data_IF_371418133158
#
_entry.id   IF_371418133158
#
_cell.length_a   1.000
_cell.length_b   1.000
_cell.length_c   1.000
_cell.angle_alpha   90.00
_cell.angle_beta   90.00
_cell.angle_gamma   90.00
#
_symmetry.space_group_name_H-M   'P 1'
#
loop_
_entity.id
_entity.type
_entity.pdbx_description
1 polymer ?
#
# COMPACT_ATOMS: atom_id res chain seq x y z
N UNK A 1 14.60 -4.73 -3.26
CA UNK A 1 13.81 -5.26 -4.54
C UNK A 1 12.32 -5.96 -4.16
N UNK A 2 11.53 -5.67 -3.71
CA UNK A 2 10.25 -7.09 -3.07
C UNK A 2 9.64 -7.63 -4.13
N UNK A 3 9.99 -8.54 -4.23
CA UNK A 3 9.26 -9.89 -5.45
C UNK A 3 7.25 -9.95 -5.18
N UNK A 4 7.23 -9.19 -5.65
CA UNK A 4 5.50 -9.11 -5.77
C UNK A 4 4.71 -10.85 -5.64
N UNK A 5 4.49 -11.55 -5.53
CA UNK A 5 3.93 -12.98 -5.15
C UNK A 5 2.76 -12.80 -6.04
N UNK A 6 3.24 -12.81 -7.38
CA UNK A 6 1.82 -13.17 -8.10
C UNK A 6 0.93 -14.80 -7.95
N UNK A 7 -0.47 -14.92 -8.69
CA UNK A 7 -1.16 -16.19 -8.38
C UNK A 7 -0.34 -17.01 -8.68
N UNK A 8 -0.07 -18.15 -8.27
CA UNK A 8 0.73 -19.58 -9.02
C UNK A 8 0.16 -19.62 -10.84
N UNK A 9 -0.91 -19.14 -11.08
CA UNK A 9 -0.78 -19.22 -12.56
C UNK A 9 -0.35 -18.25 -13.18
N UNK A 10 -0.28 -17.29 -12.33
CA UNK A 10 0.42 -15.53 -13.01
C UNK A 10 1.63 -15.87 -12.86
N UNK A 11 2.35 -16.69 -12.21
CA UNK A 11 3.91 -16.58 -12.24
C UNK A 11 4.29 -17.67 -13.25
N UNK A 12 3.22 -18.55 -12.99
CA UNK A 12 3.67 -19.52 -14.74
C UNK A 12 3.58 -19.08 -15.74
N UNK A 13 2.76 -18.64 -15.88
CA UNK A 13 1.86 -17.72 -17.21
C UNK A 13 3.52 -16.82 -17.63
N UNK A 14 3.58 -15.82 -16.10
CA UNK A 14 4.95 -15.01 -16.84
C UNK A 14 5.94 -15.62 -16.98
N UNK A 15 6.41 -16.99 -16.20
CA UNK A 15 7.59 -17.53 -16.79
C UNK A 15 7.71 -18.20 -18.01
N UNK A 16 6.59 -18.61 -18.26
CA UNK A 16 5.92 -19.12 -19.85
C UNK A 16 6.39 -17.97 -20.42
N UNK A 17 5.77 -17.19 -20.48
CA UNK A 17 5.97 -15.57 -21.17
C UNK A 17 7.24 -15.44 -21.58
N UNK A 18 8.58 -15.21 -20.36
CA UNK A 18 9.77 -14.33 -20.67
C UNK A 18 10.43 -15.99 -21.42
N UNK A 19 10.18 -17.03 -21.30
CA UNK A 19 10.95 -17.90 -21.45
C UNK A 19 10.38 -17.72 -23.27
N UNK A 20 8.83 -17.85 -23.86
CA UNK A 20 8.91 -17.37 -25.23
C UNK A 20 9.11 -16.06 -25.53
N UNK A 21 9.18 -14.90 -24.86
CA UNK A 21 10.28 -13.67 -25.20
C UNK A 21 11.43 -14.25 -25.30
N UNK A 22 12.33 -14.27 -25.22
CA UNK A 22 13.77 -15.04 -25.37
C UNK A 22 14.30 -15.93 -25.88
N UNK A 23 13.05 -17.27 -26.31
CA UNK A 23 13.09 -17.98 -27.33
C UNK A 23 12.74 -17.77 -28.86
N UNK A 24 12.16 -16.58 -29.28
CA UNK A 24 11.38 -16.87 -30.32
C UNK A 24 12.30 -15.49 -31.02
N UNK A 25 12.79 -15.97 -32.27
CA UNK A 25 12.94 -15.09 -33.42
C UNK A 25 11.83 -13.98 -33.92
N UNK A 26 10.50 -14.09 -33.86
CA UNK A 26 9.28 -13.70 -33.95
C UNK A 26 9.65 -12.03 -33.24
N UNK A 27 9.56 -10.80 -33.64
CA UNK A 27 9.52 -9.41 -33.48
C UNK A 27 7.69 -9.22 -32.79
N UNK A 28 7.19 -10.30 -32.98
CA UNK A 28 5.89 -10.16 -32.21
C UNK A 28 5.52 -11.19 -31.23
N UNK A 29 4.85 -11.36 -30.33
CA UNK A 29 4.14 -12.03 -29.44
C UNK A 29 2.64 -12.92 -30.10
N UNK A 30 2.27 -14.05 -29.98
CA UNK A 30 1.08 -14.41 -30.22
C UNK A 30 0.19 -13.32 -29.80
N UNK A 31 -1.20 -13.28 -30.29
CA UNK A 31 -2.33 -12.98 -29.94
C UNK A 31 -3.07 -13.72 -28.54
N UNK A 32 -3.24 -12.73 -27.76
CA UNK A 32 -3.70 -13.15 -26.29
C UNK A 32 -4.35 -14.08 -25.99
N UNK A 33 -5.53 -14.99 -26.76
CA UNK A 33 -6.29 -15.52 -27.19
C UNK A 33 -5.52 -16.43 -27.01
N UNK A 34 -4.65 -16.96 -28.18
CA UNK A 34 -3.69 -18.27 -28.48
C UNK A 34 -3.09 -18.85 -27.02
N UNK A 35 -2.61 -17.60 -26.66
CA UNK A 35 -1.41 -17.30 -25.66
C UNK A 35 -2.37 -18.17 -24.26
N UNK A 36 -3.50 -17.82 -24.15
CA UNK A 36 -4.21 -18.28 -23.43
C UNK A 36 -4.30 -19.84 -23.17
N UNK A 37 -5.11 -20.13 -24.68
CA UNK A 37 -4.67 -21.33 -24.63
C UNK A 37 -3.71 -22.50 -24.60
N UNK A 38 -2.31 -21.58 -25.23
CA UNK A 38 -1.40 -22.50 -25.00
C UNK A 38 -0.72 -22.63 -23.53
N UNK A 39 -1.09 -21.70 -22.35
CA UNK A 39 -0.73 -21.97 -21.38
C UNK A 39 -2.13 -22.17 -20.38
N UNK A 40 -3.21 -22.77 -20.98
CA UNK A 40 -3.97 -23.46 -20.08
C UNK A 40 -4.84 -22.33 -19.14
N UNK A 41 -4.14 -20.97 -19.60
CA UNK A 41 -4.93 -20.21 -18.66
C UNK A 41 -6.12 -18.40 -18.86
N UNK A 42 -6.71 -18.15 -18.15
CA UNK A 42 -7.64 -16.63 -19.01
C UNK A 42 -6.81 -15.90 -19.77
N UNK A 43 -7.73 -15.26 -20.91
CA UNK A 43 -7.30 -13.83 -21.54
C UNK A 43 -6.75 -12.96 -20.12
N UNK A 44 -7.45 -12.93 -19.39
CA UNK A 44 -7.11 -12.18 -18.60
C UNK A 44 -6.24 -11.95 -17.52
N UNK A 45 -5.87 -13.88 -17.35
CA UNK A 45 -4.82 -13.71 -16.67
C UNK A 45 -3.28 -13.39 -17.70
N UNK A 46 -3.21 -13.56 -19.15
CA UNK A 46 -2.14 -13.45 -19.69
C UNK A 46 -2.30 -11.68 -19.99
N UNK A 47 -3.32 -11.13 -19.79
CA UNK A 47 -3.05 -9.66 -19.75
C UNK A 47 -2.77 -9.22 -18.50
N UNK A 48 -3.17 -9.21 -17.61
CA UNK A 48 -2.16 -9.37 -16.64
C UNK A 48 -0.74 -9.80 -16.35
N UNK A 49 -0.02 -10.80 -16.86
CA UNK A 49 0.99 -10.93 -16.73
C UNK A 49 1.83 -10.05 -18.35
N UNK A 50 1.06 -9.70 -19.18
CA UNK A 50 1.67 -8.81 -20.63
C UNK A 50 1.65 -7.70 -19.70
N UNK A 51 0.61 -6.50 -18.97
CA UNK A 51 1.17 -4.98 -18.40
C UNK A 51 2.29 -5.45 -17.33
N UNK A 52 2.10 -6.77 -16.36
CA UNK A 52 3.51 -6.76 -15.94
C UNK A 52 5.26 -6.96 -16.83
N UNK A 53 4.66 -7.78 -17.80
CA UNK A 53 5.70 -7.61 -18.84
C UNK A 53 6.53 -5.96 -19.47
N UNK A 54 5.14 -5.56 -19.63
CA UNK A 54 4.64 -4.20 -20.46
C UNK A 54 5.92 -3.43 -19.56
N UNK A 55 5.62 -3.17 -17.91
CA UNK A 55 6.08 -2.77 -16.80
C UNK A 55 7.59 -3.13 -16.58
N UNK A 56 7.96 -4.09 -16.98
CA UNK A 56 9.30 -4.38 -17.25
C UNK A 56 10.01 -4.22 -18.14
N UNK A 57 9.47 -3.08 -19.16
CA UNK A 57 10.04 -3.11 -20.49
C UNK A 57 10.65 -4.20 -21.78
N UNK A 58 10.36 -5.02 -21.31
CA UNK A 58 10.25 -6.47 -22.34
C UNK A 58 9.37 -6.36 -23.21
N UNK A 59 8.44 -6.05 -23.11
CA UNK A 59 6.98 -6.14 -23.91
C UNK A 59 6.63 -4.91 -24.23
N UNK A 60 6.03 -4.16 -25.37
CA UNK A 60 4.90 -3.15 -25.91
C UNK A 60 3.46 -3.36 -26.32
N UNK A 61 2.87 -3.16 -25.72
CA UNK A 61 1.38 -3.33 -25.62
C UNK A 61 0.81 -1.56 -26.33
N UNK A 62 0.55 -1.61 -27.36
CA UNK A 62 -0.34 -0.56 -27.80
C UNK A 62 -1.75 -1.47 -27.70
N UNK A 63 -2.84 -0.55 -27.68
CA UNK A 63 -4.21 -0.79 -28.11
C UNK A 63 -4.03 -0.57 -29.35
N UNK A 64 -4.37 -1.83 -30.37
CA UNK A 64 -5.19 -2.13 -31.67
C UNK A 64 -3.98 -2.49 -32.23
N UNK A 65 -2.87 -2.86 -31.53
CA UNK A 65 -1.45 -3.46 -32.14
C UNK A 65 -1.53 -4.60 -31.68
N UNK A 66 -0.52 -5.59 -32.52
CA UNK A 66 -0.14 -6.31 -32.26
C UNK A 66 1.33 -6.41 -30.77
N UNK A 67 1.52 -7.40 -29.86
CA UNK A 67 2.41 -6.88 -28.76
C UNK A 67 3.46 -7.39 -29.44
N UNK A 68 4.44 -5.83 -29.57
CA UNK A 68 6.16 -6.29 -30.17
C UNK A 68 7.19 -6.87 -28.82
N UNK A 69 7.92 -7.37 -29.07
CA UNK A 69 9.31 -7.17 -27.83
C UNK A 69 10.14 -6.64 -27.85
N UNK A 70 11.12 -6.50 -26.61
CA UNK A 70 11.75 -5.24 -26.74
C UNK A 70 13.47 -6.14 -26.44
N UNK A 71 14.31 -5.90 -27.78
CA UNK A 71 15.52 -6.89 -27.54
C UNK A 71 16.73 -5.73 -26.94
N UNK A 72 16.65 -4.63 -27.03
CA UNK A 72 18.02 -3.57 -26.48
C UNK A 72 17.10 -3.29 -25.10
N UNK A 73 18.12 -4.35 -24.02
CA UNK A 73 18.47 -3.13 -22.99
C UNK A 73 19.42 -2.37 -23.00
N UNK A 74 18.92 -1.16 -22.86
CA UNK A 74 19.47 0.12 -22.02
C UNK A 74 18.78 0.49 -21.38
N UNK A 75 18.55 0.99 -19.78
CA UNK A 75 17.59 1.42 -18.88
C UNK A 75 17.24 2.60 -19.24
N UNK A 76 16.11 2.17 -20.07
CA UNK A 76 14.89 3.25 -20.59
C UNK A 76 14.03 3.62 -19.16
N UNK A 77 13.93 4.97 -18.96
CA UNK A 77 12.65 5.67 -17.80
C UNK A 77 11.60 4.96 -17.90
N UNK A 78 10.70 4.39 -17.06
CA UNK A 78 9.45 3.77 -17.21
C UNK A 78 8.41 4.78 -18.14
N UNK A 79 7.47 3.73 -18.42
CA UNK A 79 6.85 4.01 -19.75
C UNK A 79 6.52 5.15 -20.13
N UNK A 80 6.36 6.35 -21.02
CA UNK A 80 5.78 7.53 -21.18
C UNK A 80 4.32 7.57 -21.47
N UNK A 81 4.00 7.01 -20.37
CA UNK A 81 2.72 6.88 -19.93
C UNK A 81 2.10 8.57 -20.13
N UNK A 82 0.78 8.91 -20.16
CA UNK A 82 0.24 9.92 -20.69
C UNK A 82 0.69 10.76 -18.73
N UNK A 83 0.20 9.72 -17.87
CA UNK A 83 -0.12 10.39 -15.96
C UNK A 83 1.93 10.12 -16.21
N UNK A 84 2.49 9.62 -16.54
CA UNK A 84 3.80 9.99 -15.94
C UNK A 84 4.63 11.68 -16.56
N UNK A 85 3.99 11.92 -17.69
CA UNK A 85 4.46 12.95 -18.55
C UNK A 85 3.59 14.07 -17.53
N UNK A 86 2.37 14.18 -17.33
CA UNK A 86 1.50 14.94 -16.60
C UNK A 86 2.45 15.34 -14.85
N UNK A 87 2.38 13.82 -14.39
CA UNK A 87 3.45 13.82 -13.04
C UNK A 87 4.79 14.82 -13.08
N UNK A 88 5.59 14.50 -14.54
CA UNK A 88 6.77 15.18 -14.66
C UNK A 88 6.77 16.18 -14.77
N UNK A 89 6.13 17.31 -15.48
CA UNK A 89 5.42 18.23 -15.59
C UNK A 89 5.12 19.07 -14.01
N UNK A 90 4.06 18.75 -13.33
CA UNK A 90 3.47 19.37 -12.08
C UNK A 90 4.83 18.88 -11.39
N UNK A 91 6.05 18.26 -11.14
CA UNK A 91 7.38 17.81 -10.23
C UNK A 91 8.07 19.06 -10.71
N UNK A 92 8.30 19.72 -11.81
CA UNK A 92 8.98 20.55 -12.52
C UNK A 92 8.11 21.91 -12.23
N UNK A 93 7.00 21.81 -12.25
CA UNK A 93 6.89 23.15 -11.57
C UNK A 93 6.57 23.37 -10.78
N UNK A 94 6.64 22.24 -9.70
CA UNK A 94 6.57 22.51 -8.35
C UNK A 94 8.20 22.90 -7.90
N UNK A 95 8.83 22.48 -8.41
CA UNK A 95 10.45 22.62 -8.14
C UNK A 95 10.62 24.21 -8.67
N UNK A 96 10.10 24.90 -9.51
CA UNK A 96 10.27 26.32 -9.82
C UNK A 96 9.24 26.72 -9.26
N UNK A 97 8.58 26.87 -8.40
CA UNK A 97 8.09 27.58 -7.62
C UNK A 97 6.82 27.85 -8.41
N UNK A 98 6.13 27.46 -9.17
CA UNK A 98 4.89 28.01 -9.99
C UNK A 98 4.20 27.51 -8.66
N UNK A 99 3.88 26.29 -8.19
CA UNK A 99 3.07 25.83 -7.26
C UNK A 99 3.66 25.86 -5.58
N UNK A 100 3.76 26.84 -4.95
CA UNK A 100 4.56 27.18 -4.08
C UNK A 100 4.12 26.20 -3.19
N UNK A 101 4.87 25.20 -2.39
CA UNK A 101 4.78 24.63 -1.35
C UNK A 101 3.51 25.14 -0.13
N UNK A 102 2.66 24.45 0.35
CA UNK A 102 1.81 24.63 1.18
C UNK A 102 0.26 25.67 0.24
N UNK A 103 0.67 25.84 -0.67
CA UNK A 103 -0.60 26.23 -1.65
C UNK A 103 -1.47 25.23 -2.22
N UNK A 104 -2.67 25.52 -2.48
CA UNK A 104 -3.87 24.50 -3.53
C UNK A 104 -3.22 24.44 -4.75
N UNK A 105 -3.24 22.65 -5.01
CA UNK A 105 -3.19 23.05 -6.71
C UNK A 105 -4.09 23.62 -7.23
N UNK A 106 -4.15 23.47 -8.82
CA UNK A 106 -5.41 23.89 -9.42
C UNK A 106 -5.92 22.47 -9.63
N UNK A 107 -7.37 22.53 -9.74
CA UNK A 107 -8.39 21.45 -9.33
C UNK A 107 -8.08 20.63 -10.44
N UNK A 108 -8.54 19.79 -10.52
CA UNK A 108 -8.29 18.31 -11.49
C UNK A 108 -8.54 18.73 -12.81
N UNK A 109 -9.66 19.35 -13.08
CA UNK A 109 -10.26 19.62 -14.14
C UNK A 109 -9.59 20.74 -15.06
N UNK A 110 -9.04 21.76 -14.13
CA UNK A 110 -7.45 22.53 -14.89
C UNK A 110 -6.68 21.44 -15.77
N UNK A 111 -6.13 20.76 -14.84
CA UNK A 111 -5.42 19.83 -15.74
C UNK A 111 -5.70 19.26 -17.24
N UNK A 112 -7.10 18.53 -16.51
CA UNK A 112 -7.80 17.64 -17.90
C UNK A 112 -7.68 18.42 -19.13
N UNK A 113 -7.86 19.84 -18.44
CA UNK A 113 -8.60 20.64 -19.77
C UNK A 113 -7.14 21.19 -20.45
N UNK A 114 -5.79 21.61 -19.57
CA UNK A 114 -4.52 22.18 -20.23
C UNK A 114 -3.81 20.48 -20.86
N UNK A 115 -3.47 19.73 -20.03
CA UNK A 115 -3.08 18.57 -20.39
C UNK A 115 -3.42 17.61 -21.29
N UNK A 116 -5.06 17.73 -21.58
CA UNK A 116 -5.67 17.21 -22.66
C UNK A 116 -6.16 15.30 -22.01
N UNK A 117 -5.77 15.44 -21.04
CA UNK A 117 -5.88 14.16 -20.34
C UNK A 117 -6.95 13.59 -19.40
N UNK A 118 -7.42 12.34 -19.59
CA UNK A 118 -8.74 12.14 -18.74
C UNK A 118 -7.84 12.35 -17.40
N UNK A 119 -9.78 12.48 -16.63
CA UNK A 119 -9.34 12.50 -14.85
C UNK A 119 -8.94 11.60 -14.17
N UNK A 120 -8.63 10.28 -14.63
CA UNK A 120 -8.31 9.07 -13.71
C UNK A 120 -6.87 9.48 -14.10
N UNK A 121 -6.02 9.50 -15.17
CA UNK A 121 -4.46 9.90 -15.54
C UNK A 121 -4.18 11.05 -14.67
N UNK A 122 -4.74 12.31 -14.84
CA UNK A 122 -4.59 13.02 -13.53
C UNK A 122 -4.03 12.44 -12.37
N UNK A 123 -5.48 11.78 -11.71
CA UNK A 123 -5.62 11.33 -10.23
C UNK A 123 -4.15 10.58 -10.12
N UNK A 124 -3.80 9.95 -11.07
CA UNK A 124 -2.61 8.97 -11.14
C UNK A 124 -1.58 9.88 -11.00
N UNK A 125 -1.43 10.72 -11.82
CA UNK A 125 -0.31 11.80 -11.75
C UNK A 125 -0.03 12.13 -10.24
N UNK A 126 -1.30 12.82 -9.40
CA UNK A 126 -1.25 13.55 -8.37
C UNK A 126 -1.11 12.55 -7.30
N UNK A 127 -1.03 10.90 -7.50
CA UNK A 127 -0.92 9.77 -6.35
C UNK A 127 0.84 9.93 -6.09
N UNK A 128 1.11 9.90 -7.61
CA UNK A 128 2.76 9.55 -7.74
C UNK A 128 3.30 10.89 -7.16
N UNK A 129 2.97 11.95 -7.39
CA UNK A 129 3.62 13.08 -6.71
C UNK A 129 3.58 12.89 -5.09
N UNK A 130 2.07 12.61 -4.60
CA UNK A 130 1.82 11.80 -3.54
C UNK A 130 2.98 11.36 -2.62
N UNK A 131 3.18 10.26 -3.35
CA UNK A 131 4.23 8.88 -3.03
C UNK A 131 5.50 9.84 -2.72
N UNK A 132 5.86 10.90 -3.54
CA UNK A 132 6.56 11.21 -3.65
C UNK A 132 7.06 12.68 -2.49
N UNK A 133 6.37 12.59 -1.91
CA UNK A 133 5.65 13.88 -0.69
C UNK A 133 6.50 15.21 -1.27
N UNK A 134 5.69 15.31 -2.68
CA UNK A 134 5.72 16.49 -3.69
C UNK A 134 4.42 17.37 -3.39
N UNK A 135 2.98 16.40 -2.88
CA UNK A 135 1.77 17.05 -2.91
C UNK A 135 1.11 15.64 -1.95
N UNK A 136 -0.14 16.62 -1.09
CA UNK A 136 -0.73 15.93 -0.53
C UNK A 136 -2.36 16.18 -0.21
N UNK A 137 -3.30 15.10 -0.14
CA UNK A 137 -4.63 15.77 -0.35
C UNK A 137 -4.75 16.20 0.95
N UNK A 138 -6.42 17.13 1.07
CA UNK A 138 -6.58 17.83 1.82
C UNK A 138 -8.44 18.28 1.67
N UNK A 139 -9.30 17.06 2.22
CA UNK A 139 -10.51 16.98 1.47
C UNK A 139 -10.63 17.18 0.44
N UNK A 140 -11.56 18.10 -0.66
CA UNK A 140 -11.55 18.10 -1.62
C UNK A 140 -10.47 18.43 -2.70
N UNK A 141 -9.67 19.05 -1.96
CA UNK A 141 -8.11 19.73 -2.67
C UNK A 141 -7.05 19.16 -2.36
N UNK A 142 -6.11 19.40 -3.59
CA UNK A 142 -4.30 18.95 -3.33
C UNK A 142 -3.86 20.23 -2.82
N UNK A 143 -2.95 19.74 -2.30
CA UNK A 143 -1.92 21.24 -1.58
C UNK A 143 -0.81 20.36 -2.35
N UNK A 144 0.17 21.61 -2.39
CA UNK A 144 1.89 21.46 -3.02
C UNK A 144 2.39 21.50 -2.29
N UNK A 145 3.86 20.36 -1.93
CA UNK A 145 4.47 19.95 -1.30
C UNK A 145 3.81 18.86 -0.01
N UNK A 146 5.01 18.60 0.81
CA UNK A 146 4.72 17.41 1.76
C UNK A 146 3.67 18.11 2.67
N UNK A 147 3.16 16.95 3.72
CA UNK A 147 1.74 17.28 4.33
C UNK A 147 2.53 17.90 5.93
N UNK A 148 1.94 18.92 6.33
CA UNK A 148 2.44 19.72 7.40
C UNK A 148 2.13 19.25 8.69
N UNK A 149 1.04 18.58 8.47
CA UNK A 149 0.16 17.83 9.73
C UNK A 149 1.12 16.26 9.88
N UNK A 150 1.94 15.46 8.84
CA UNK A 150 1.91 13.79 8.40
C UNK A 150 0.66 13.25 8.44
N UNK A 151 -0.76 13.88 7.80
CA UNK A 151 -1.61 13.41 7.54
C UNK A 151 -1.76 12.24 6.33
N UNK A 152 -0.83 12.23 5.78
CA UNK A 152 -0.98 11.24 5.12
C UNK A 152 -0.88 10.04 6.00
N UNK A 153 -1.65 8.97 6.17
CA UNK A 153 -1.10 7.50 6.86
C UNK A 153 -0.24 6.86 6.37
N UNK A 154 0.39 7.20 4.78
CA UNK A 154 1.03 6.49 4.49
C UNK A 154 3.18 7.49 3.87
N UNK A 155 2.29 8.73 4.15
CA UNK A 155 3.66 9.46 4.73
C UNK A 155 4.62 8.33 5.35
N UNK A 156 6.02 7.91 4.94
CA UNK A 156 7.20 7.54 5.62
C UNK A 156 7.46 8.61 6.65
N UNK A 157 6.99 9.04 7.33
CA UNK A 157 7.48 10.26 8.26
C UNK A 157 8.40 9.63 8.88
N UNK A 158 9.34 10.94 8.21
CA UNK A 158 11.13 10.68 9.08
C UNK A 158 11.01 11.05 10.19
N UNK A 159 10.21 10.93 10.98
CA UNK A 159 10.54 10.98 12.60
C UNK A 159 12.20 10.19 12.81
N UNK A 160 12.67 10.69 12.60
CA UNK A 160 13.65 10.03 13.02
C UNK A 160 14.18 9.67 14.09
N UNK A 161 14.05 8.27 14.79
CA UNK A 161 13.94 8.15 16.29
C UNK A 161 12.87 7.85 17.10
N UNK A 162 11.44 8.63 16.39
CA UNK A 162 10.01 8.38 17.24
C UNK A 162 9.77 6.88 17.60
N UNK A 163 9.17 6.51 18.60
CA UNK A 163 8.66 5.13 19.50
C UNK A 163 7.87 4.88 18.43
N UNK A 164 7.43 4.03 17.88
CA UNK A 164 6.66 3.27 16.80
C UNK A 164 6.08 2.24 17.14
N UNK A 165 4.46 2.57 17.40
CA UNK A 165 3.32 1.67 17.84
C UNK A 165 2.84 0.94 16.57
N UNK A 166 2.78 -0.40 16.83
CA UNK A 166 2.29 -1.42 15.58
C UNK A 166 1.03 -1.19 16.06
N UNK A 167 -0.17 -1.01 15.04
CA UNK A 167 -1.58 -1.38 14.92
C UNK A 167 -1.47 -2.62 13.99
N UNK A 168 -2.08 -3.68 14.82
CA UNK A 168 -2.53 -4.84 14.45
C UNK A 168 -3.74 -5.21 13.74
N UNK A 169 -4.55 -5.48 12.21
CA UNK A 169 -5.39 -5.59 11.82
C UNK A 169 -5.89 -7.01 11.45
N UNK A 170 -6.54 -7.65 11.23
CA UNK A 170 -7.28 -9.15 11.66
C UNK A 170 -6.83 -9.23 9.81
N UNK A 171 -7.36 -7.97 8.83
CA UNK A 171 -7.12 -7.96 7.57
C UNK A 171 -6.98 -6.78 6.85
N UNK A 172 -6.44 -6.95 5.73
CA UNK A 172 -6.17 -5.44 5.08
C UNK A 172 -8.28 -4.71 4.33
N UNK A 173 -9.02 -5.31 4.26
CA UNK A 173 -10.72 -4.95 3.93
C UNK A 173 -10.70 -4.36 5.68
N UNK A 174 -10.32 -4.80 7.06
CA UNK A 174 -10.94 -4.08 7.85
C UNK A 174 -9.99 -2.64 8.43
N UNK A 175 -9.24 -2.31 7.73
CA UNK A 175 -8.67 -0.93 7.33
C UNK A 175 -9.32 0.12 7.25
N UNK A 176 -10.67 -0.33 6.02
CA UNK A 176 -11.63 0.65 5.79
C UNK A 176 -12.62 0.48 6.73
N UNK A 177 -12.91 -0.16 7.51
CA UNK A 177 -13.60 -0.16 8.92
C UNK A 177 -13.01 0.81 9.81
N UNK A 178 -11.95 0.77 9.69
CA UNK A 178 -11.01 1.42 11.51
C UNK A 178 -10.90 2.97 10.55
N UNK A 179 -10.72 3.30 9.85
CA UNK A 179 -10.25 4.76 9.54
C UNK A 179 -11.47 5.69 8.55
N UNK A 180 -12.19 4.63 7.75
CA UNK A 180 -13.45 5.39 7.09
C UNK A 180 -14.91 5.28 7.68
N UNK A 181 -15.30 4.05 8.66
CA UNK A 181 -16.44 3.98 9.35
C UNK A 181 -16.68 4.67 10.41
N UNK A 182 -17.77 5.66 9.73
CA UNK A 182 -18.20 6.41 11.16
C UNK A 182 -18.28 5.54 12.54
N UNK A 183 -18.33 4.98 13.04
CA UNK A 183 -18.14 4.40 14.50
C UNK A 183 -16.70 4.37 15.12
N UNK A 184 -15.84 3.90 14.02
CA UNK A 184 -14.17 3.78 14.36
C UNK A 184 -13.33 5.39 14.61
N UNK A 185 -14.20 6.40 13.26
CA UNK A 185 -13.66 7.50 13.60
C UNK A 185 -13.15 8.23 14.69
N UNK A 186 -13.89 8.14 15.80
CA UNK A 186 -13.91 8.78 16.92
C UNK A 186 -12.36 8.06 17.55
N UNK A 187 -12.56 6.86 17.84
CA UNK A 187 -11.12 6.09 17.97
C UNK A 187 -10.17 6.18 17.44
N UNK A 188 -10.29 5.83 16.27
CA UNK A 188 -9.10 6.45 15.18
C UNK A 188 -8.07 7.83 15.37
N UNK A 189 -9.29 8.48 15.38
CA UNK A 189 -9.37 9.90 15.93
C UNK A 189 -8.12 9.95 17.41
N UNK A 190 -8.76 9.74 18.45
CA UNK A 190 -8.47 10.00 19.60
C UNK A 190 -7.21 9.14 19.79
N UNK A 191 -6.78 8.27 19.07
CA UNK A 191 -5.69 7.09 19.36
C UNK A 191 -4.43 8.17 18.38
N UNK A 192 -4.73 9.04 17.24
CA UNK A 192 -3.80 9.70 16.66
C UNK A 192 -3.69 11.14 17.52
N UNK A 193 -4.53 11.55 17.68
CA UNK A 193 -4.75 12.46 18.80
C UNK A 193 -3.44 12.32 20.26
N UNK A 194 -3.39 10.70 20.88
CA UNK A 194 -3.00 10.31 21.93
C UNK A 194 -1.42 10.28 21.67
N UNK A 195 -1.38 9.34 20.30
CA UNK A 195 0.05 9.19 19.56
C UNK A 195 0.46 10.31 19.43
N UNK A 196 0.06 12.10 19.16
CA UNK A 196 0.72 12.95 19.16
C UNK A 196 1.02 13.28 20.29
N UNK A 197 0.18 13.61 21.09
CA UNK A 197 0.48 13.99 22.41
C UNK A 197 1.63 13.40 23.17
N UNK A 198 2.10 12.08 22.46
CA UNK A 198 3.36 11.00 23.39
C UNK A 198 4.46 10.93 22.20
N UNK A 199 4.37 12.37 21.21
CA UNK A 199 5.65 11.77 20.43
C UNK A 199 5.57 10.77 19.79
N UNK A 200 4.75 9.64 19.68
CA UNK A 200 4.77 8.61 19.01
C UNK A 200 4.38 8.48 17.49
N UNK A 201 4.64 7.45 16.47
CA UNK A 201 3.74 7.20 15.30
C UNK A 201 3.03 6.14 15.54
N UNK A 202 2.66 5.57 14.22
CA UNK A 202 2.00 4.32 14.07
C UNK A 202 2.97 3.59 13.04
N UNK A 203 2.63 2.36 12.92
CA UNK A 203 2.59 1.83 11.69
C UNK A 203 1.47 0.43 11.72
N UNK A 204 0.78 0.42 10.57
CA UNK A 204 -0.28 -0.62 10.34
C UNK A 204 0.27 -2.19 9.69
N UNK A 205 0.30 -3.06 10.11
CA UNK A 205 0.15 -4.84 10.18
C UNK A 205 -0.91 -5.23 10.01
N UNK A 206 -1.22 -6.51 9.23
CA UNK A 206 -1.79 -7.35 8.96
C UNK A 206 -1.79 -9.04 9.57
N UNK A 207 -2.70 -9.75 10.44
CA UNK A 207 -2.34 -11.19 10.93
C UNK A 207 -1.93 -12.27 9.47
N UNK A 208 -3.39 -11.79 8.65
CA UNK A 208 -3.72 -12.25 7.13
C UNK A 208 -4.40 -11.43 6.60
N UNK A 209 -4.37 -11.99 5.06
CA UNK A 209 -4.96 -11.53 4.29
C UNK A 209 -4.80 -12.17 2.54
N UNK A 210 -5.68 -11.78 1.52
CA UNK A 210 -4.89 -11.87 0.55
C UNK A 210 -4.03 -11.23 -0.10
N UNK A 211 -2.89 -12.05 -0.67
CA UNK A 211 -1.58 -11.34 -1.42
C UNK A 211 -1.69 -10.05 -2.00
N UNK A 212 -3.41 -10.20 -2.93
CA UNK A 212 -3.21 -9.24 -4.17
C UNK A 212 -4.08 -7.70 -3.81
N UNK A 213 -4.60 -8.09 -1.99
CA UNK A 213 -4.89 -6.77 -1.38
C UNK A 213 -3.73 -5.89 -0.29
N UNK A 214 -2.72 -7.10 0.23
CA UNK A 214 -2.11 -6.96 1.52
C UNK A 214 -0.70 -6.35 0.30
N UNK A 215 -0.21 -6.43 -0.39
CA UNK A 215 0.90 -5.81 -1.03
C UNK A 215 1.63 -4.59 -0.55
N UNK A 216 0.87 -3.37 0.53
CA UNK A 216 1.33 -2.55 0.83
C UNK A 216 2.14 -2.50 2.44
N UNK A 217 1.28 -3.40 3.02
CA UNK A 217 1.61 -4.05 4.46
C UNK A 217 2.48 -4.77 4.81
N UNK A 218 3.11 -5.33 5.70
CA UNK A 218 3.91 -6.56 6.65
C UNK A 218 2.52 -7.22 6.89
N UNK A 219 2.20 -8.38 6.08
CA UNK A 219 0.83 -8.97 6.46
C UNK A 219 1.83 -10.69 6.58
N UNK A 220 1.12 -11.23 8.27
CA UNK A 220 1.66 -12.25 8.74
C UNK A 220 2.86 -12.26 9.26
N UNK A 221 3.65 -13.12 10.30
CA UNK A 221 4.17 -13.43 11.38
C UNK A 221 5.49 -13.22 10.81
N UNK A 222 6.04 -13.49 10.37
CA UNK A 222 7.34 -13.09 9.11
C UNK A 222 8.10 -11.99 8.94
N UNK A 223 6.65 -11.11 7.95
CA UNK A 223 6.63 -9.48 7.60
C UNK A 223 7.13 -8.96 8.78
N UNK A 224 5.90 -8.88 9.72
CA UNK A 224 5.83 -8.68 11.31
C UNK A 224 7.25 -8.31 12.31
N UNK A 225 7.51 -9.80 12.19
CA UNK A 225 9.04 -9.71 13.06
C UNK A 225 9.87 -8.98 11.95
N UNK A 226 10.25 -8.93 10.78
CA UNK A 226 10.76 -8.27 9.99
C UNK A 226 10.65 -6.60 10.03
N UNK A 227 9.41 -6.03 10.52
CA UNK A 227 9.00 -5.02 10.83
C UNK A 227 9.77 -4.50 12.45
N UNK A 228 9.27 -5.23 13.09
CA UNK A 228 9.55 -5.01 14.85
C UNK A 228 10.99 -4.68 14.93
N UNK A 229 11.84 -6.20 13.91
CA UNK A 229 13.25 -6.11 13.79
C UNK A 229 14.11 -4.47 12.94
N UNK A 230 13.17 -4.19 11.99
CA UNK A 230 14.06 -3.25 11.84
C UNK A 230 13.62 -1.46 12.71
N UNK A 231 12.04 -1.49 13.57
CA UNK A 231 12.80 -0.65 14.27
C UNK A 231 13.32 -0.58 15.60
N UNK A 232 13.53 -1.87 16.00
CA UNK A 232 14.68 -2.20 17.24
C UNK A 232 14.07 -1.17 18.35
N UNK A 233 15.02 -0.51 19.26
CA UNK A 233 14.49 0.19 20.40
C UNK A 233 13.31 0.48 20.12
N UNK A 234 12.85 1.48 18.58
CA UNK A 234 11.40 1.86 18.51
C UNK A 234 10.62 1.62 18.75
N UNK A 235 10.75 0.27 18.41
CA UNK A 235 9.16 -0.57 18.69
C UNK A 235 8.81 -0.57 20.32
N UNK A 236 7.71 0.31 20.44
CA UNK A 236 7.30 0.68 21.84
C UNK A 236 6.09 -0.18 22.40
N UNK A 237 5.18 -1.05 21.04
CA UNK A 237 4.33 -1.86 21.66
C UNK A 237 3.02 -2.13 20.50
N UNK A 238 2.20 -2.68 20.53
CA UNK A 238 1.29 -2.96 19.66
C UNK A 238 -0.19 -3.11 20.16
N UNK A 239 -1.19 -2.26 19.19
CA UNK A 239 -2.31 -2.35 19.21
C UNK A 239 -3.43 -3.25 18.55
N UNK A 240 -3.16 -4.54 19.19
CA UNK A 240 -4.22 -5.20 17.82
C UNK A 240 -5.96 -4.84 18.10
N UNK A 241 -6.52 -5.27 16.59
CA UNK A 241 -7.55 -4.36 16.75
C UNK A 241 -8.48 -4.99 16.22
N UNK A 242 -9.81 -5.67 16.55
CA UNK A 242 -10.95 -6.54 16.01
C UNK A 242 -11.16 -7.73 16.79
N UNK A 243 -12.26 -8.35 16.40
CA UNK A 243 -12.76 -9.55 17.22
C UNK A 243 -12.64 -10.77 17.16
N UNK A 244 -12.70 -11.56 17.75
CA UNK A 244 -12.32 -13.42 18.03
C UNK A 244 -12.59 -13.69 16.49
N UNK A 245 -13.98 -13.46 16.06
CA UNK A 245 -14.55 -13.72 14.88
C UNK A 245 -14.05 -13.24 13.40
N UNK A 246 -13.23 -12.12 13.46
CA UNK A 246 -12.11 -11.75 12.57
C UNK A 246 -10.48 -12.27 12.88
N UNK A 247 -10.10 -12.36 14.10
CA UNK A 247 -9.09 -12.75 14.09
C UNK A 247 -9.16 -14.31 13.99
N UNK A 248 -8.20 -14.69 13.04
CA UNK A 248 -8.07 -16.33 12.81
C UNK A 248 -7.45 -17.46 14.02
N UNK A 249 -6.88 -16.42 14.88
CA UNK A 249 -5.62 -17.15 16.19
C UNK A 249 -5.44 -16.08 16.56
N UNK A 250 -6.33 -15.15 17.82
CA UNK A 250 -5.99 -14.01 18.37
C UNK A 250 -5.10 -14.77 19.59
N UNK A 251 -5.60 -15.67 20.36
CA UNK A 251 -4.42 -16.01 21.35
C UNK A 251 -3.28 -16.52 21.43
N UNK A 252 -2.93 -16.98 19.82
CA UNK A 252 -1.58 -17.25 19.80
C UNK A 252 -1.08 -16.32 18.92
N UNK A 253 -1.80 -15.26 18.30
CA UNK A 253 -0.81 -13.72 18.16
C UNK A 253 -0.60 -12.81 19.68
N UNK A 254 -1.43 -13.23 20.57
CA UNK A 254 -1.34 -12.36 21.74
C UNK A 254 0.32 -13.14 22.23
N UNK A 255 0.27 -14.46 22.51
CA UNK A 255 1.73 -15.34 22.69
C UNK A 255 2.90 -15.02 22.29
N UNK A 256 2.55 -14.78 21.00
CA UNK A 256 3.62 -14.34 20.15
C UNK A 256 4.39 -13.22 19.93
N UNK A 257 3.55 -11.92 20.46
CA UNK A 257 3.43 -10.53 20.73
C UNK A 257 3.88 -10.32 21.79
N UNK A 258 3.85 -11.09 23.00
CA UNK A 258 4.15 -11.50 24.15
C UNK A 258 5.51 -11.45 24.45
N UNK A 259 6.39 -12.68 23.48
CA UNK A 259 7.84 -12.57 23.39
C UNK A 259 8.28 -11.45 23.45
N UNK A 260 8.34 -10.25 22.85
CA UNK A 260 9.04 -9.29 22.49
C UNK A 260 8.81 -8.28 23.73
N UNK A 261 8.29 -8.56 24.94
CA UNK A 261 8.75 -7.94 26.24
C UNK A 261 8.32 -6.16 26.01
N UNK A 262 7.03 -6.19 25.08
CA UNK A 262 6.11 -4.73 24.69
C UNK A 262 5.36 -5.20 24.91
N UNK A 263 4.26 -3.93 25.87
CA UNK A 263 2.77 -3.67 25.86
C UNK A 263 2.00 -4.11 25.00
N UNK A 264 0.85 -4.72 25.13
CA UNK A 264 -0.06 -5.07 24.04
C UNK A 264 -1.75 -4.80 24.27
N UNK A 265 -1.97 -4.29 23.80
CA UNK A 265 -3.43 -3.90 23.72
C UNK A 265 -4.22 -4.32 22.77
N UNK A 266 -5.61 -5.41 22.96
CA UNK A 266 -6.91 -5.72 22.34
C UNK A 266 -7.40 -4.81 22.29
N UNK A 267 -8.19 -4.09 21.89
CA UNK A 267 -9.48 -3.10 21.02
C UNK A 267 -10.51 -3.47 20.68
N UNK A 268 -11.77 -4.06 20.38
CA UNK A 268 -12.90 -4.64 20.22
C UNK A 268 -12.73 -6.00 19.81
N UNK A 269 -11.77 -6.16 21.06
CA UNK A 269 -11.75 -8.21 21.24
C UNK A 269 -13.41 -9.03 21.99
N UNK A 270 -14.23 -9.35 21.31
CA UNK A 270 -14.86 -10.51 22.10
C UNK A 270 -14.87 -10.67 23.57
N UNK A 271 -15.84 -10.73 24.79
CA UNK A 271 -15.01 -11.35 25.70
C UNK A 271 -14.32 -12.54 25.93
N UNK A 272 -13.29 -12.45 25.34
CA UNK A 272 -12.09 -13.73 25.55
C UNK A 272 -11.43 -13.69 26.90
N UNK A 273 -11.15 -14.84 27.50
CA UNK A 273 -10.12 -14.97 28.70
C UNK A 273 -8.73 -14.53 28.24
N UNK A 274 -9.10 -13.06 27.77
CA UNK A 274 -7.73 -12.26 28.28
C UNK A 274 -7.46 -11.58 29.12
N UNK A 275 -7.23 -11.86 30.34
CA UNK A 275 -7.19 -11.37 31.63
C UNK A 275 -5.33 -11.37 32.87
N UNK A 276 -4.85 -10.27 32.88
CA UNK A 276 -5.49 -9.43 33.87
C UNK A 276 -5.00 -7.67 32.99
N UNK A 277 -6.37 -6.78 32.66
CA UNK A 277 -6.82 -5.46 33.01
C UNK A 277 -7.89 -5.30 32.10
N UNK A 278 -9.15 -5.55 32.28
CA UNK A 278 -10.43 -4.53 31.26
C UNK A 278 -10.83 -3.37 31.56
N UNK A 279 -10.61 -2.25 30.93
CA UNK A 279 -11.47 -1.17 30.67
C UNK A 279 -12.23 -1.21 29.37
N UNK A 280 -12.86 0.13 29.54
CA UNK A 280 -14.07 0.38 28.26
C UNK A 280 -13.82 1.75 28.13
N UNK A 281 -13.99 1.93 26.99
CA UNK A 281 -14.38 3.19 25.79
C UNK A 281 -15.44 3.40 25.18
N UNK A 282 -16.45 4.13 25.81
CA UNK A 282 -17.48 4.41 24.95
C UNK A 282 -18.50 2.36 25.36
N UNK A 283 -18.93 2.09 24.86
CA UNK A 283 -19.53 0.82 24.39
C UNK A 283 -18.29 -0.04 24.15
N UNK A 284 -17.55 -0.08 24.05
CA UNK A 284 -16.43 -1.17 23.63
C UNK A 284 -15.06 -1.30 24.77
N UNK A 285 -15.03 -2.68 24.85
CA UNK A 285 -14.05 -3.16 25.84
C UNK A 285 -12.67 -3.11 25.42
N UNK A 286 -11.58 -2.89 25.65
CA UNK A 286 -10.29 -3.25 25.29
C UNK A 286 -9.48 -4.06 26.95
N UNK A 287 -9.02 -4.44 26.62
CA UNK A 287 -7.64 -5.46 27.01
C UNK A 287 -6.40 -5.49 27.13
N UNK A 288 -6.11 -4.75 28.32
CA UNK A 288 -4.79 -4.52 28.74
C UNK A 288 -3.81 -5.95 28.77
N UNK A 289 -2.88 -6.66 28.06
CA UNK A 289 -1.82 -7.51 28.33
C UNK A 289 -1.07 -7.24 29.00
N UNK A 290 -1.04 -7.16 30.05
CA UNK A 290 0.69 -6.95 30.69
C UNK A 290 0.83 -8.40 31.27
N UNK A 291 1.87 -8.09 30.86
CA UNK A 291 3.01 -9.35 31.64
C UNK A 291 4.36 -8.47 32.30
N UNK A 292 4.83 -9.40 33.01
CA UNK A 292 5.68 -8.78 33.98
C UNK A 292 6.94 -9.02 33.26
#
# INVERSE_FOLDING_TARGET
MAIRRHSPKLEKSLRCLRRLVSQTDDPFLPPMDRLAARFHVSVATISKAMRILAEEGLVSAEQGKRTAIRRNMTSSPPPRTAAYRVFTKLKDAIAAGTYRTGRTLPKIMYFVMSEHVSSSTVMHALRLLSDQGLAHKRGKRWIAGPDPLGSSPFARTRLSGAPVILILLPAFAERHRFFFRMGHTAFSTELCNELKRHGCTFRLVCCGGDADTDAFFPTGRKAILHTISSLGKRFAGTVAIGSTKTFDDLPGWAVWLAQFKKPVVFYDADPVALSPNRGQVGRRNYYRCMYG
#
